data_IF_892363902365
#
_entry.id   IF_892363902365
#
_cell.length_a   1.000
_cell.length_b   1.000
_cell.length_c   1.000
_cell.angle_alpha   90.00
_cell.angle_beta   90.00
_cell.angle_gamma   90.00
#
_symmetry.space_group_name_H-M   'P 1'
#
loop_
_entity.id
_entity.type
_entity.pdbx_description
1 polymer ?
#
# COMPACT_ATOMS: atom_id res chain seq x y z
N UNK A 1 -10.54 -6.97 -13.68
CA UNK A 1 -9.45 -7.90 -13.56
C UNK A 1 -8.71 -8.52 -14.08
N UNK A 2 -7.47 -8.57 -13.96
CA UNK A 2 -6.56 -9.89 -14.87
C UNK A 2 -7.37 -10.59 -14.04
N UNK A 3 -7.57 -11.10 -13.16
CA UNK A 3 -7.94 -12.10 -12.14
C UNK A 3 -9.28 -12.82 -13.15
N UNK A 4 -9.89 -11.93 -13.82
CA UNK A 4 -11.29 -11.74 -13.89
C UNK A 4 -11.22 -12.45 -15.80
N UNK A 5 -10.34 -12.57 -16.33
CA UNK A 5 -10.17 -12.90 -17.92
C UNK A 5 -10.64 -14.19 -17.76
N UNK A 6 -11.48 -14.85 -18.60
CA UNK A 6 -11.79 -16.01 -19.33
C UNK A 6 -9.85 -16.85 -19.27
N UNK A 7 -9.58 -18.26 -18.87
CA UNK A 7 -7.58 -18.54 -19.37
C UNK A 7 -6.89 -17.68 -18.50
N UNK A 8 -7.25 -16.71 -17.38
CA UNK A 8 -6.83 -16.39 -15.91
C UNK A 8 -5.96 -17.57 -15.18
N UNK A 9 -4.83 -18.05 -14.69
CA UNK A 9 -4.43 -19.22 -14.44
C UNK A 9 -4.82 -18.73 -12.94
N UNK A 10 -4.51 -20.11 -11.78
CA UNK A 10 -4.25 -19.29 -10.88
C UNK A 10 -3.29 -18.46 -9.82
N UNK A 11 -2.30 -18.54 -10.58
CA UNK A 11 -1.15 -17.56 -10.34
C UNK A 11 -1.61 -15.93 -10.22
N UNK A 12 -1.80 -16.21 -11.47
CA UNK A 12 -2.95 -14.40 -12.18
C UNK A 12 -3.66 -14.08 -10.98
N UNK A 13 -4.85 -15.00 -10.50
CA UNK A 13 -5.87 -14.70 -10.26
C UNK A 13 -5.22 -14.16 -8.74
N UNK A 14 -4.57 -14.94 -8.08
CA UNK A 14 -3.98 -15.21 -6.77
C UNK A 14 -3.27 -13.56 -6.34
N UNK A 15 -2.05 -13.16 -7.12
CA UNK A 15 -1.35 -12.06 -6.77
C UNK A 15 -1.92 -10.71 -7.66
N UNK A 16 -2.76 -10.86 -8.47
CA UNK A 16 -3.48 -9.73 -9.06
C UNK A 16 -4.22 -9.29 -8.08
N UNK A 17 -4.87 -9.89 -7.41
CA UNK A 17 -5.69 -9.60 -6.01
C UNK A 17 -4.69 -8.86 -5.08
N UNK A 18 -4.02 -9.51 -4.51
CA UNK A 18 -2.54 -8.95 -3.50
C UNK A 18 -1.85 -7.80 -4.27
N UNK A 19 -1.98 -7.57 -5.40
CA UNK A 19 -1.58 -5.92 -5.91
C UNK A 19 -2.14 -5.38 -5.44
N UNK A 20 -3.57 -5.56 -6.09
CA UNK A 20 -4.61 -5.08 -6.00
C UNK A 20 -4.82 -3.84 -4.41
N UNK A 21 -5.18 -4.93 -3.76
CA UNK A 21 -5.10 -4.79 -2.13
C UNK A 21 -3.98 -3.63 -1.71
N UNK A 22 -2.79 -4.13 -2.05
CA UNK A 22 -1.74 -3.24 -1.47
C UNK A 22 -1.66 -2.14 -2.37
N UNK A 23 -2.40 -1.89 -3.52
CA UNK A 23 -2.44 -0.85 -4.02
C UNK A 23 -3.29 0.22 -3.56
N UNK A 24 -4.92 -0.69 -3.13
CA UNK A 24 -5.98 0.56 -2.56
C UNK A 24 -5.30 0.71 -1.21
N UNK A 25 -4.66 -0.16 -0.74
CA UNK A 25 -4.01 0.38 0.73
C UNK A 25 -2.97 1.28 0.75
N UNK A 26 -2.33 1.88 -0.39
CA UNK A 26 -1.54 2.73 -0.78
C UNK A 26 -2.40 3.93 -1.10
N UNK A 27 -3.22 3.69 -1.58
CA UNK A 27 -4.41 4.94 -2.01
C UNK A 27 -5.06 5.83 -1.24
N UNK A 28 -5.66 4.99 0.05
CA UNK A 28 -5.98 5.10 1.11
C UNK A 28 -4.82 5.87 2.54
N UNK A 29 -3.52 5.46 1.98
CA UNK A 29 -2.55 6.23 2.64
C UNK A 29 -2.46 7.42 2.08
N UNK A 30 -2.07 7.54 0.69
CA UNK A 30 -2.19 8.77 0.04
C UNK A 30 -3.46 10.20 0.43
N UNK A 31 -4.90 9.62 0.30
CA UNK A 31 -5.81 10.22 1.06
C UNK A 31 -5.19 10.85 2.47
N UNK A 32 -5.39 10.16 3.38
CA UNK A 32 -4.85 10.26 4.45
C UNK A 32 -3.31 11.03 4.93
N UNK A 33 -2.40 11.45 3.84
CA UNK A 33 -1.39 12.12 3.53
C UNK A 33 -2.05 13.32 3.19
N UNK A 34 -2.77 13.71 2.36
CA UNK A 34 -3.63 14.89 1.90
C UNK A 34 -4.49 15.60 2.68
N UNK A 35 -5.48 14.85 3.60
CA UNK A 35 -5.71 14.91 4.79
C UNK A 35 -5.11 15.75 5.69
N UNK A 36 -4.18 15.01 6.43
CA UNK A 36 -3.20 15.75 7.26
C UNK A 36 -1.89 16.97 6.44
N UNK A 37 -1.57 16.83 4.93
CA UNK A 37 -1.62 18.22 4.74
C UNK A 37 -2.29 19.60 4.75
N UNK A 38 -3.46 19.02 4.53
CA UNK A 38 -4.47 20.33 4.58
C UNK A 38 -4.99 20.70 5.69
N UNK A 39 -4.75 19.95 7.16
CA UNK A 39 -4.72 20.45 8.31
C UNK A 39 -3.53 21.35 8.81
N UNK A 40 -2.28 20.60 8.42
CA UNK A 40 -0.75 21.63 8.26
C UNK A 40 -1.20 22.90 7.87
N UNK A 41 -1.92 22.96 6.47
CA UNK A 41 -1.97 24.04 6.07
C UNK A 41 -2.93 25.24 6.86
N UNK A 42 -3.92 25.01 7.97
CA UNK A 42 -4.89 25.39 8.38
C UNK A 42 -4.44 25.71 9.90
N UNK A 43 -2.83 25.15 10.07
CA UNK A 43 -2.42 25.28 11.57
C UNK A 43 -2.08 26.49 11.93
N UNK A 44 -2.54 27.23 12.91
CA UNK A 44 -1.95 29.22 13.51
C UNK A 44 -0.18 28.60 13.91
N UNK A 45 0.31 27.87 14.34
CA UNK A 45 1.41 27.63 14.80
C UNK A 45 2.39 26.62 14.90
N UNK A 46 3.63 26.81 14.55
CA UNK A 46 4.34 25.64 14.52
C UNK A 46 4.03 24.67 15.56
N UNK A 47 4.06 24.69 16.63
CA UNK A 47 3.48 23.84 17.66
C UNK A 47 2.64 23.01 17.20
N UNK A 48 0.93 23.46 16.63
CA UNK A 48 -0.36 22.99 16.49
C UNK A 48 0.37 22.10 14.93
N UNK A 49 1.16 22.49 14.82
CA UNK A 49 1.46 21.53 13.07
C UNK A 49 2.27 20.66 13.26
N UNK A 50 3.24 20.55 14.03
CA UNK A 50 4.47 19.36 14.34
C UNK A 50 3.82 17.84 14.34
N UNK A 51 2.66 17.56 15.52
CA UNK A 51 2.39 16.32 15.58
C UNK A 51 1.68 16.15 14.27
N UNK A 52 1.09 16.73 13.36
CA UNK A 52 0.53 16.42 12.19
C UNK A 52 1.38 15.84 11.13
N UNK A 53 2.60 16.97 10.82
CA UNK A 53 4.05 16.51 10.24
C UNK A 53 4.25 15.38 10.96
N UNK A 54 4.87 14.33 11.75
CA UNK A 54 5.31 13.47 12.50
C UNK A 54 4.16 12.49 11.98
N UNK A 55 2.70 12.96 11.94
CA UNK A 55 2.31 11.76 11.23
C UNK A 55 2.15 11.68 9.88
N UNK A 56 2.20 12.92 9.03
CA UNK A 56 2.54 12.41 7.60
C UNK A 56 3.66 11.67 7.24
N UNK A 57 4.55 11.94 7.72
CA UNK A 57 5.85 11.24 7.61
C UNK A 57 5.77 9.77 7.98
N UNK A 58 4.91 9.73 9.34
CA UNK A 58 4.83 8.06 9.77
C UNK A 58 4.09 7.12 8.01
N UNK A 59 3.00 8.27 7.72
CA UNK A 59 1.61 7.63 6.87
C UNK A 59 2.61 7.67 5.35
N UNK A 60 4.29 8.72 5.21
CA UNK A 60 4.60 8.57 3.85
C UNK A 60 5.31 7.71 4.22
N UNK A 61 5.73 7.35 4.51
CA UNK A 61 7.02 5.78 5.15
C UNK A 61 5.91 4.63 4.86
N UNK A 62 4.91 4.46 5.50
CA UNK A 62 3.97 3.11 5.46
C UNK A 62 3.05 2.92 3.85
N UNK A 63 3.17 4.11 3.19
CA UNK A 63 2.74 4.24 1.95
C UNK A 63 3.51 3.07 1.06
N UNK A 64 4.75 3.37 1.56
CA UNK A 64 6.07 2.44 0.50
C UNK A 64 6.10 1.12 1.42
N UNK A 65 6.78 1.24 2.24
CA UNK A 65 7.28 -0.26 3.25
C UNK A 65 5.98 -1.08 3.37
N UNK A 66 4.24 -0.86 3.98
CA UNK A 66 3.22 -1.31 4.36
C UNK A 66 3.36 -0.81 5.87
N UNK A 67 2.04 -1.57 6.54
CA UNK A 67 2.45 -1.46 8.05
C UNK A 67 1.74 -2.81 8.82
N UNK A 68 2.52 -3.35 9.55
CA UNK A 68 1.83 -4.64 10.49
C UNK A 68 0.40 -4.26 11.15
N UNK A 69 -0.22 -4.23 10.49
CA UNK A 69 -1.58 -3.66 11.21
C UNK A 69 -1.79 -4.79 11.95
N UNK A 70 -1.80 -6.45 12.13
CA UNK A 70 -2.32 -7.00 12.60
C UNK A 70 -1.31 -7.75 13.50
N UNK A 71 -0.17 -7.39 14.07
CA UNK A 71 0.93 -7.38 14.92
C UNK A 71 1.39 -9.14 14.86
N UNK A 72 1.50 -9.86 14.17
CA UNK A 72 2.32 -11.23 13.37
C UNK A 72 3.35 -10.59 13.41
N UNK A 73 3.93 -9.36 13.55
CA UNK A 73 5.95 -8.99 13.21
C UNK A 73 5.71 -9.15 11.22
N UNK A 74 5.05 -9.03 10.61
CA UNK A 74 5.32 -9.00 9.33
C UNK A 74 4.35 -8.09 8.87
N UNK A 75 4.48 -7.34 7.38
CA UNK A 75 3.94 -6.61 6.56
C UNK A 75 2.87 -7.55 5.80
N UNK A 76 1.51 -8.23 5.39
CA UNK A 76 1.21 -8.80 4.53
C UNK A 76 1.20 -7.86 3.44
N UNK A 77 0.18 -8.13 2.50
CA UNK A 77 -0.32 -7.80 1.51
C UNK A 77 -2.27 -7.56 2.14
N UNK A 78 -2.78 -7.77 3.19
CA UNK A 78 -3.46 -7.73 3.34
C UNK A 78 -4.51 -6.49 3.34
N UNK A 79 -5.41 -5.86 3.68
CA UNK A 79 -6.05 -4.81 3.95
C UNK A 79 -5.65 -4.03 5.50
N UNK A 80 -5.04 -2.99 5.13
CA UNK A 80 -4.40 -1.92 6.02
C UNK A 80 -3.32 -2.10 6.24
N UNK A 81 -2.51 -3.54 5.39
CA UNK A 81 -1.23 -3.58 5.84
C UNK A 81 -0.06 -3.34 4.48
N UNK A 82 -0.44 -4.00 3.27
CA UNK A 82 0.42 -4.04 1.92
C UNK A 82 0.63 -2.63 1.92
N UNK A 83 1.73 -1.77 1.18
CA UNK A 83 2.37 -0.68 0.43
C UNK A 83 2.64 -1.12 -0.51
N UNK A 84 3.62 -0.08 -1.66
CA UNK A 84 4.17 -0.46 -3.01
C UNK A 84 4.93 -1.33 -2.85
N UNK A 85 5.81 -2.00 -2.10
CA UNK A 85 6.48 -2.74 -2.01
C UNK A 85 5.73 -4.42 -1.89
N UNK A 86 5.08 -4.56 -1.43
CA UNK A 86 4.49 -5.98 -1.24
C UNK A 86 3.14 -5.85 -2.62
N UNK A 87 2.96 -4.93 -3.06
CA UNK A 87 2.29 -4.41 -4.73
C UNK A 87 3.15 -4.86 -5.90
N UNK A 88 5.29 -4.73 -5.50
CA UNK A 88 5.70 -4.78 -6.47
C UNK A 88 5.83 -6.21 -6.06
N UNK A 89 6.00 -6.86 -5.56
CA UNK A 89 6.46 -8.35 -5.11
C UNK A 89 5.73 -9.68 -5.52
N UNK A 90 4.56 -8.86 -5.41
CA UNK A 90 2.73 -9.85 -6.14
C UNK A 90 3.42 -9.30 -7.51
N UNK A 91 3.55 -8.29 -8.21
CA UNK A 91 3.87 -8.47 -9.60
C UNK A 91 5.27 -9.29 -9.81
N UNK A 92 6.23 -9.35 -9.16
CA UNK A 92 7.27 -10.36 -9.77
C UNK A 92 6.65 -11.93 -9.04
N UNK A 93 6.03 -11.84 -8.04
CA UNK A 93 5.72 -13.20 -8.08
C UNK A 93 5.03 -14.03 -9.30
N UNK A 94 3.47 -13.32 -10.00
CA UNK A 94 2.82 -12.87 -10.78
C UNK A 94 3.61 -13.25 -12.39
N UNK A 95 4.36 -12.70 -12.80
CA UNK A 95 5.69 -12.66 -13.77
C UNK A 95 6.13 -13.90 -13.48
N UNK A 96 6.75 -14.56 -12.79
CA UNK A 96 7.32 -15.75 -12.59
C UNK A 96 6.42 -16.74 -12.39
N UNK A 97 5.17 -16.98 -12.28
CA UNK A 97 4.49 -18.13 -12.28
C UNK A 97 4.08 -18.01 -13.70
N UNK A 98 4.11 -16.98 -14.72
CA UNK A 98 3.64 -17.21 -16.11
C UNK A 98 5.17 -17.21 -17.07
N UNK A 99 5.81 -17.72 -16.20
CA UNK A 99 7.30 -18.08 -17.17
C UNK A 99 7.74 -16.49 -18.09
N UNK A 100 7.37 -15.20 -17.49
CA UNK A 100 7.91 -13.75 -17.58
C UNK A 100 9.15 -13.70 -16.98
N UNK A 101 9.97 -14.16 -16.24
CA UNK A 101 10.74 -13.43 -14.70
C UNK A 101 12.26 -13.29 -14.88
N UNK A 102 12.22 -13.84 -16.20
CA UNK A 102 13.80 -13.63 -16.59
C UNK A 102 14.62 -12.50 -16.44
#
# INVERSE_FOLDING_TARGET
MAADSEGATDNIRTHSNHVATSANNTVARADRILELAAQIQEAESADAAAPLVEEMAEVAGQLVSGLDANGDGRVGWQEGEGGLEQANAHMGFMKRGEGMGG
#
